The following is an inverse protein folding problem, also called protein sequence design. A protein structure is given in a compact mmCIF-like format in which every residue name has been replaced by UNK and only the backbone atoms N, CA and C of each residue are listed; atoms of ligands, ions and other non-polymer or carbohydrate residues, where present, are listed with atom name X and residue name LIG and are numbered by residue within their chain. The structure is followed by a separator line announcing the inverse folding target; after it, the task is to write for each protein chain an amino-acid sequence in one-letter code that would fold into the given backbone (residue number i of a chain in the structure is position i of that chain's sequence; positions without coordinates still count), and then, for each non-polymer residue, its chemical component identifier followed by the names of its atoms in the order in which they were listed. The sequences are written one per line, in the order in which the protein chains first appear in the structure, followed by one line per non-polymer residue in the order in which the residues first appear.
data_IF_559721125167
#
_entry.id   IF_559721125167
#
_cell.length_a   1.000
_cell.length_b   1.000
_cell.length_c   1.000
_cell.angle_alpha   90.00
_cell.angle_beta   90.00
_cell.angle_gamma   90.00
#
_symmetry.space_group_name_H-M   'P 1'
#
loop_
_entity.id
_entity.type
_entity.pdbx_description
1 polymer ?
#
# COMPACT_ATOMS: atom_id res chain seq x y z
N UNK A 1 2.57 -11.58 -14.63
CA UNK A 1 2.15 -11.09 -13.51
C UNK A 1 2.84 -9.42 -13.29
N UNK A 2 3.78 -9.55 -14.26
CA UNK A 2 4.49 -8.40 -14.66
C UNK A 2 3.75 -7.60 -15.42
N UNK A 3 2.56 -8.23 -17.16
CA UNK A 3 2.51 -8.44 -18.11
C UNK A 3 0.86 -7.15 -17.70
N UNK A 4 -0.08 -7.07 -16.66
CA UNK A 4 -1.14 -6.61 -16.27
C UNK A 4 -0.71 -4.90 -16.04
N UNK A 5 0.17 -4.53 -15.48
CA UNK A 5 0.52 -3.30 -15.35
C UNK A 5 1.65 -2.94 -16.47
N UNK A 6 1.55 -2.94 -17.43
CA UNK A 6 1.97 -2.08 -18.85
C UNK A 6 0.96 -1.81 -19.87
N UNK A 7 0.03 -1.58 -19.74
CA UNK A 7 -1.07 -1.38 -20.19
C UNK A 7 -1.86 -0.15 -19.37
N UNK A 8 -1.78 0.18 -18.28
CA UNK A 8 -2.45 1.73 -17.59
C UNK A 8 -1.63 2.74 -18.02
N UNK A 9 -2.12 2.82 -19.36
CA UNK A 9 -0.92 3.99 -19.86
C UNK A 9 -2.30 5.29 -19.40
N UNK A 10 -0.98 6.32 -19.03
CA UNK A 10 -0.95 7.53 -18.40
C UNK A 10 -1.40 7.38 -16.95
N UNK A 11 -0.56 6.36 -16.16
CA UNK A 11 -0.32 6.53 -14.39
C UNK A 11 1.05 6.99 -14.87
N UNK A 12 1.02 8.26 -14.66
CA UNK A 12 1.66 8.95 -13.86
C UNK A 12 1.92 9.31 -12.43
N UNK A 13 2.73 8.30 -12.02
CA UNK A 13 2.73 9.12 -10.02
C UNK A 13 3.11 10.09 -10.29
N UNK A 14 1.93 11.01 -9.40
CA UNK A 14 2.77 12.46 -8.91
C UNK A 14 3.81 11.79 -8.09
N UNK A 15 4.61 12.45 -8.29
CA UNK A 15 5.82 12.23 -7.29
C UNK A 15 5.94 12.54 -6.19
N UNK A 16 5.37 13.26 -5.60
CA UNK A 16 4.65 13.59 -4.23
C UNK A 16 4.51 12.07 -3.79
N UNK A 17 3.32 10.96 -4.16
CA UNK A 17 2.59 10.06 -3.58
C UNK A 17 3.35 8.68 -3.71
N UNK A 18 4.11 7.66 -3.19
CA UNK A 18 4.95 6.42 -3.62
C UNK A 18 3.99 5.78 -2.94
N UNK A 19 4.08 4.77 -3.22
CA UNK A 19 3.49 3.26 -2.80
C UNK A 19 3.16 3.39 -1.30
N UNK A 20 3.94 3.53 -0.29
CA UNK A 20 3.27 4.26 1.45
C UNK A 20 2.23 5.31 1.28
N UNK A 21 2.02 5.48 0.23
CA UNK A 21 0.42 6.54 0.90
C UNK A 21 -0.17 5.79 -0.23
N UNK A 22 -0.47 4.55 -0.31
CA UNK A 22 -1.52 3.75 -0.77
C UNK A 22 -1.72 2.51 -0.26
N UNK A 23 -3.18 2.12 -0.54
CA UNK A 23 -3.87 0.98 -0.49
C UNK A 23 -4.25 0.31 -1.62
N UNK A 24 -4.44 -0.95 -1.39
CA UNK A 24 -5.40 -1.51 -2.97
C UNK A 24 -6.01 -2.52 -2.68
N UNK A 25 -7.33 -2.28 -3.74
CA UNK A 25 -8.08 -2.76 -2.84
C UNK A 25 -8.33 -3.84 -4.08
N UNK A 26 -9.74 -5.09 -3.60
CA UNK A 26 -10.37 -5.78 -5.06
C UNK A 26 -11.64 -6.18 -4.41
N UNK A 27 -12.67 -5.94 -5.03
CA UNK A 27 -14.07 -6.11 -5.21
C UNK A 27 -14.70 -7.54 -5.38
N UNK A 28 -14.99 -8.27 -4.07
CA UNK A 28 -15.17 -9.42 -4.15
C UNK A 28 -17.06 -9.78 -4.72
N UNK A 29 -16.94 -10.30 -5.51
CA UNK A 29 -18.10 -10.57 -6.07
C UNK A 29 -18.86 -9.77 -7.35
N UNK A 30 -18.07 -9.09 -7.62
CA UNK A 30 -18.79 -8.16 -9.36
C UNK A 30 -19.62 -7.07 -8.82
N UNK A 31 -19.56 -6.31 -7.71
CA UNK A 31 -20.29 -5.42 -7.42
C UNK A 31 -19.02 -4.38 -7.13
N UNK A 32 -18.70 -3.92 -8.23
CA UNK A 32 -17.63 -2.55 -8.57
C UNK A 32 -18.57 -1.02 -7.23
N UNK A 33 -17.52 -0.42 -6.15
CA UNK A 33 -18.42 0.49 -5.65
C UNK A 33 -17.54 1.70 -6.57
N UNK A 34 -17.96 2.27 -6.99
CA UNK A 34 -17.46 3.95 -7.54
C UNK A 34 -16.27 4.57 -7.16
N UNK A 35 -15.40 5.11 -7.38
CA UNK A 35 -14.40 6.08 -6.63
C UNK A 35 -15.12 6.66 -5.79
N UNK A 36 -16.31 7.37 -5.90
CA UNK A 36 -16.92 8.69 -5.15
C UNK A 36 -16.94 7.53 -3.76
N UNK A 37 -17.83 6.20 -3.78
CA UNK A 37 -18.24 5.98 -2.84
C UNK A 37 -17.11 5.36 -2.33
N UNK A 38 -16.00 4.56 -2.68
CA UNK A 38 -15.07 4.84 -1.98
C UNK A 38 -13.93 5.78 -0.95
N UNK A 39 -14.44 6.94 -2.07
CA UNK A 39 -13.54 8.19 -1.32
C UNK A 39 -14.42 8.46 -0.29
N UNK A 40 -15.80 8.68 0.01
CA UNK A 40 -16.79 9.15 0.42
C UNK A 40 -16.27 7.91 2.22
N UNK A 41 -16.18 6.37 1.89
CA UNK A 41 -16.18 5.71 2.83
C UNK A 41 -14.77 6.26 3.84
N UNK A 42 -13.55 6.37 2.92
CA UNK A 42 -12.16 6.61 3.28
C UNK A 42 -12.50 7.74 4.27
N UNK A 43 -13.37 9.03 3.85
CA UNK A 43 -12.79 10.16 4.79
C UNK A 43 -13.71 10.28 5.23
N UNK A 44 -14.91 9.64 5.17
CA UNK A 44 -16.26 9.60 6.57
C UNK A 44 -15.42 9.21 7.68
N UNK A 45 -15.02 7.96 7.76
CA UNK A 45 -14.38 6.82 9.33
C UNK A 45 -13.19 7.04 9.19
N UNK A 46 -12.11 7.79 8.39
CA UNK A 46 -10.82 8.15 8.56
C UNK A 46 -10.20 9.52 8.18
N UNK A 47 -11.10 10.36 8.31
CA UNK A 47 -10.69 11.81 7.62
C UNK A 47 -10.32 12.53 6.75
N UNK A 48 -10.35 13.48 6.31
CA UNK A 48 -10.16 13.79 4.66
C UNK A 48 -8.75 13.65 4.28
N UNK A 49 -8.19 12.68 4.41
CA UNK A 49 -6.85 13.00 3.93
C UNK A 49 -6.92 11.87 2.18
N UNK A 50 -8.20 11.39 2.02
CA UNK A 50 -7.83 10.41 0.69
C UNK A 50 -7.87 12.12 -0.64
N UNK A 51 -6.34 11.56 -0.98
CA UNK A 51 -5.58 12.70 -2.37
C UNK A 51 -6.86 12.05 -3.68
N UNK A 52 -6.81 10.50 -3.69
CA UNK A 52 -7.33 10.03 -4.99
C UNK A 52 -7.47 8.32 -4.72
N UNK A 53 -8.72 8.31 -5.94
CA UNK A 53 -9.10 6.95 -5.85
C UNK A 53 -9.38 6.46 -7.09
N UNK A 54 -9.02 5.44 -7.56
CA UNK A 54 -8.65 4.68 -8.82
C UNK A 54 -8.99 3.29 -8.66
N UNK A 55 -9.71 2.72 -10.14
CA UNK A 55 -10.92 1.87 -10.12
C UNK A 55 -10.19 1.46 -11.25
N UNK A 56 -9.46 0.31 -11.48
CA UNK A 56 -9.02 -0.31 -12.77
C UNK A 56 -10.05 -1.16 -13.24
N UNK A 57 -10.07 -1.24 -14.44
CA UNK A 57 -11.11 -1.45 -15.43
C UNK A 57 -9.82 -2.83 -16.21
N UNK A 58 -10.61 -4.24 -17.05
CA UNK A 58 -9.69 -4.67 -18.28
C UNK A 58 -9.48 -3.93 -19.56
N UNK A 59 -8.87 -3.78 -20.09
CA UNK A 59 -8.75 -3.79 -21.28
C UNK A 59 -9.60 -4.34 -22.44
N UNK A 60 -10.16 -2.94 -22.70
CA UNK A 60 -11.18 -2.87 -23.81
C UNK A 60 -12.95 -2.61 -22.96
N UNK A 61 -12.98 -1.96 -22.03
CA UNK A 61 -13.69 -1.62 -20.69
C UNK A 61 -14.72 -3.03 -21.05
N UNK A 62 -14.50 -4.27 -21.01
CA UNK A 62 -16.01 -5.08 -21.45
C UNK A 62 -15.03 -5.89 -20.16
N UNK A 63 -16.65 -5.94 -18.96
CA UNK A 63 -16.22 -6.69 -17.45
C UNK A 63 -16.15 -5.80 -16.41
N UNK A 64 -16.88 -5.93 -15.37
CA UNK A 64 -16.66 -5.28 -13.87
C UNK A 64 -15.24 -5.31 -13.63
N UNK A 65 -14.79 -3.87 -12.92
CA UNK A 65 -13.57 -3.75 -11.94
C UNK A 65 -13.20 -4.72 -11.16
N UNK A 66 -12.05 -5.19 -11.58
CA UNK A 66 -11.38 -6.14 -10.24
C UNK A 66 -10.55 -5.55 -9.22
N UNK A 67 -9.86 -4.52 -9.31
CA UNK A 67 -9.27 -4.08 -8.18
C UNK A 67 -8.72 -2.13 -8.58
N UNK A 68 -8.32 -1.91 -7.96
CA UNK A 68 -7.99 -0.33 -7.70
C UNK A 68 -7.02 -0.37 -6.22
N UNK A 69 -7.19 1.12 -6.34
CA UNK A 69 -6.16 1.80 -5.31
C UNK A 69 -6.48 2.97 -5.07
N UNK A 70 -6.78 3.21 -3.76
CA UNK A 70 -6.48 4.61 -2.82
C UNK A 70 -5.68 5.24 -2.41
N UNK A 71 -5.07 6.58 -2.72
CA UNK A 71 -3.97 7.23 -2.16
C UNK A 71 -4.12 8.09 -1.15
N UNK A 72 -3.70 8.40 -0.37
CA UNK A 72 -3.77 9.41 0.60
C UNK A 72 -2.54 10.30 0.78
N UNK A 73 -2.78 11.41 1.46
CA UNK A 73 -1.89 12.40 1.33
C UNK A 73 -1.03 12.14 2.61
N UNK A 74 -0.80 11.41 3.85
CA UNK A 74 -0.30 10.98 4.92
C UNK A 74 -0.11 9.53 4.56
N UNK A 75 1.46 9.38 4.54
CA UNK A 75 2.02 7.81 4.68
C UNK A 75 1.65 7.11 6.21
N UNK A 76 0.89 7.70 6.66
CA UNK A 76 0.44 6.60 8.40
C UNK A 76 -1.06 6.59 8.05
N UNK A 77 -1.68 6.99 7.36
CA UNK A 77 -3.01 6.68 6.80
C UNK A 77 -3.24 5.01 6.63
N UNK A 78 -2.20 4.54 5.67
CA UNK A 78 -2.44 3.20 5.09
C UNK A 78 -2.48 2.87 6.47
N UNK A 79 -1.22 2.67 7.53
CA UNK A 79 -1.16 1.87 8.60
C UNK A 79 -2.15 1.89 9.58
N UNK A 80 -2.75 3.07 9.73
CA UNK A 80 -4.18 3.61 10.55
C UNK A 80 -5.07 2.41 10.63
N UNK A 81 -5.57 2.37 8.61
CA UNK A 81 -6.51 1.72 8.20
C UNK A 81 -6.01 0.52 8.32
N UNK A 82 -5.40 -0.20 8.18
CA UNK A 82 -4.80 -1.17 7.97
C UNK A 82 -4.86 -2.01 9.50
N UNK A 83 -4.91 -1.66 10.31
CA UNK A 83 -4.33 -1.92 12.00
C UNK A 83 -3.33 -2.87 11.79
N UNK A 84 -1.72 -2.68 11.41
CA UNK A 84 -0.57 -3.15 11.44
C UNK A 84 -1.16 -4.92 10.13
N UNK A 85 -2.38 -4.99 9.76
CA UNK A 85 -3.00 -6.29 9.72
C UNK A 85 -2.28 -6.10 7.52
N UNK A 86 -1.93 -7.29 7.00
CA UNK A 86 -1.38 -7.65 5.80
C UNK A 86 -2.83 -7.60 4.81
N UNK A 87 -3.71 -7.45 5.65
CA UNK A 87 -5.39 -8.08 4.43
C UNK A 87 -6.54 -7.34 5.76
N UNK A 88 -7.14 -6.91 5.58
CA UNK A 88 -8.11 -6.25 5.77
C UNK A 88 -9.52 -6.22 4.92
N UNK A 89 -10.71 -6.24 5.55
CA UNK A 89 -11.83 -6.39 4.78
C UNK A 89 -13.05 -5.27 5.32
N UNK A 90 -13.53 -4.57 4.45
CA UNK A 90 -14.38 -3.59 4.63
C UNK A 90 -15.88 -4.02 3.53
N UNK A 91 -16.71 -3.28 4.55
CA UNK A 91 -18.46 -3.43 4.25
C UNK A 91 -18.69 -1.70 3.70
N UNK A 92 -18.64 -1.40 2.21
CA UNK A 92 -18.76 0.10 2.13
C UNK A 92 -20.17 -0.42 1.22
N UNK A 93 -20.91 0.65 1.60
CA UNK A 93 -22.68 0.45 1.52
C UNK A 93 -23.58 -1.05 1.03
N UNK A 94 -23.27 -1.93 1.77
CA UNK A 94 -23.36 -3.32 1.87
C UNK A 94 -22.37 -4.35 0.75
N UNK A 95 -21.46 -3.40 0.28
CA UNK A 95 -20.37 -4.28 -0.85
C UNK A 95 -19.17 -4.92 -0.08
N UNK A 96 -18.72 -5.56 -0.15
CA UNK A 96 -17.42 -6.69 0.38
C UNK A 96 -16.07 -5.78 -0.39
N UNK A 97 -15.49 -5.08 0.24
CA UNK A 97 -14.28 -4.55 -0.34
C UNK A 97 -13.17 -5.16 0.15
N UNK A 98 -12.32 -5.59 -0.05
CA UNK A 98 -10.77 -6.09 0.44
C UNK A 98 -9.79 -5.30 0.24
N UNK A 99 -8.99 -4.80 1.14
CA UNK A 99 -7.67 -3.86 0.91
C UNK A 99 -6.60 -4.47 1.82
N UNK A 100 -5.27 -4.35 0.62
CA UNK A 100 -4.24 -4.26 1.49
C UNK A 100 -2.94 -3.53 1.18
N UNK A 101 -1.92 -3.62 1.82
CA UNK A 101 -0.63 -2.71 1.78
C UNK A 101 0.02 -3.23 0.60
N UNK A 102 1.11 -2.25 -0.28
CA UNK A 102 1.66 -2.98 -0.92
C UNK A 102 3.17 -3.15 -0.15
N UNK A 103 3.54 -4.61 -0.29
CA UNK A 103 5.06 -5.00 0.28
C UNK A 103 5.86 -4.90 -1.05
N UNK A 104 6.28 -3.86 -1.17
CA UNK A 104 7.49 -3.50 -1.49
C UNK A 104 8.93 -4.71 -1.35
N UNK A 105 8.40 -5.64 -2.22
CA UNK A 105 9.81 -6.76 -2.63
C UNK A 105 11.08 -6.05 -2.69
N UNK A 106 11.56 -5.28 -1.23
CA UNK A 106 12.88 -4.92 -1.01
C UNK A 106 13.22 -6.05 -0.60
N UNK A 107 14.42 -6.46 -1.31
CA UNK A 107 15.41 -7.39 -0.93
C UNK A 107 15.66 -7.45 0.68
N UNK A 108 14.86 -8.27 1.16
CA UNK A 108 15.94 -8.09 3.13
C UNK A 108 17.41 -8.30 2.73
N UNK A 109 18.00 -7.15 2.97
CA UNK A 109 19.33 -7.56 3.15
C UNK A 109 19.38 -5.95 3.92
N UNK A 110 19.09 -6.05 5.32
CA UNK A 110 19.77 -5.70 6.89
C UNK A 110 20.50 -7.04 7.32
N UNK A 111 21.85 -6.73 6.60
CA UNK A 111 22.74 -6.43 7.47
C UNK A 111 22.32 -6.24 9.37
N UNK A 112 22.82 -7.55 9.96
CA UNK A 112 22.66 -7.70 11.36
C UNK A 112 24.05 -6.84 11.87
N UNK A 113 24.01 -5.44 11.75
CA UNK A 113 25.49 -5.36 12.59
C UNK A 113 24.70 -5.68 13.58
N UNK A 114 25.56 -6.96 14.32
CA UNK A 114 25.93 -7.26 15.59
C UNK A 114 27.43 -6.65 16.32
N UNK A 115 27.10 -5.38 16.73
CA UNK A 115 27.91 -4.95 17.67
C UNK A 115 28.63 -5.85 18.75
N UNK A 116 30.06 -5.90 18.64
CA UNK A 116 30.49 -6.75 19.82
C UNK A 116 31.95 -5.96 19.87
N UNK A 117 32.53 -5.25 20.35
CA UNK A 117 33.34 -4.65 21.13
C UNK A 117 34.38 -5.51 21.69
N UNK A 118 35.64 -5.31 20.85
CA UNK A 118 37.12 -5.93 21.06
C UNK A 118 37.58 -4.65 21.61
N UNK A 119 37.97 -5.03 23.06
CA UNK A 119 38.09 -4.43 24.55
C UNK A 119 39.57 -4.24 24.51
N UNK A 120 40.13 -2.94 24.28
CA UNK A 120 41.76 -2.85 24.66
C UNK A 120 42.82 -3.39 25.42
N UNK A 121 43.79 -4.16 25.39
CA UNK A 121 44.58 -4.31 26.14
C UNK A 121 46.41 -4.57 25.60
N UNK A 122 46.73 -2.94 25.60
CA UNK A 122 47.82 -2.79 25.67
C UNK A 122 48.79 -3.40 27.39
N UNK A 123 49.91 -4.57 26.72
CA UNK A 123 50.72 -4.77 27.84
C UNK A 123 52.21 -4.71 27.54
N UNK A 124 52.69 -3.97 27.75
CA UNK A 124 54.00 -3.31 28.03
C UNK A 124 55.26 -4.51 28.98
N UNK A 125 56.39 -4.38 28.07
CA UNK A 125 57.53 -4.77 29.55
C UNK A 125 57.72 -6.46 30.03
N UNK A 126 59.21 -6.54 29.85
CA UNK A 126 60.14 -7.57 30.77
C UNK A 126 59.78 -8.81 30.16
N UNK A 127 61.16 -9.57 30.17
CA UNK A 127 62.33 -9.36 30.28
C UNK A 127 63.58 -9.68 28.76
#
# INVERSE_FOLDING_TARGET
MYELYAKARDFKPDPVYTDQHCLYFTFSNGLPLTETQIKNFFNRDYSPYVADVFVFRRKGGRGQPLFGKVVFKNTDSPDKIMQNRGKAFFYVEGRPLWCRRWVSKKKETTASASDSLRDGGSHHGGD
#
